data_IF_759406775645
#
_entry.id   IF_759406775645
#
_cell.length_a   1.000
_cell.length_b   1.000
_cell.length_c   1.000
_cell.angle_alpha   90.00
_cell.angle_beta   90.00
_cell.angle_gamma   90.00
#
_symmetry.space_group_name_H-M   'P 1'
#
loop_
_entity.id
_entity.type
_entity.pdbx_description
1 polymer ?
#
# COMPACT_ATOMS: atom_id res chain seq x y z
N UNK A 1 13.12 3.86 24.17
CA UNK A 1 12.85 5.27 23.92
C UNK A 1 12.60 5.44 22.22
N UNK A 2 11.66 5.94 21.61
CA UNK A 2 10.20 5.86 21.99
C UNK A 2 9.06 4.82 20.86
N UNK A 3 9.00 3.63 21.03
CA UNK A 3 8.05 2.95 19.87
C UNK A 3 6.77 3.84 19.41
N UNK A 4 6.12 4.21 19.80
CA UNK A 4 5.39 5.53 19.50
C UNK A 4 5.80 6.41 18.62
N UNK A 5 6.96 6.68 18.41
CA UNK A 5 8.05 7.72 17.36
C UNK A 5 8.04 6.96 16.05
N UNK A 6 8.29 6.33 16.46
CA UNK A 6 8.91 5.21 15.48
C UNK A 6 7.11 4.81 14.58
N UNK A 7 6.70 4.43 15.16
CA UNK A 7 5.28 4.42 14.35
C UNK A 7 4.43 5.18 13.65
N UNK A 8 4.93 6.66 14.51
CA UNK A 8 3.79 7.69 14.01
C UNK A 8 4.85 8.17 12.56
N UNK A 9 6.57 8.27 12.60
CA UNK A 9 7.30 8.03 11.37
C UNK A 9 6.52 7.37 10.61
N UNK A 10 6.57 6.16 10.73
CA UNK A 10 6.14 4.90 9.73
C UNK A 10 5.23 5.41 8.82
N UNK A 11 3.91 5.85 9.96
CA UNK A 11 3.09 5.84 9.62
C UNK A 11 2.67 7.56 8.42
N UNK A 12 3.37 8.55 8.58
CA UNK A 12 3.61 9.04 8.13
C UNK A 12 4.57 8.87 6.83
N UNK A 13 5.37 8.47 6.80
CA UNK A 13 5.70 7.58 5.78
C UNK A 13 4.76 7.21 4.30
N UNK A 14 3.93 6.34 5.18
CA UNK A 14 3.31 5.46 4.63
C UNK A 14 1.95 5.85 3.94
N UNK A 15 1.37 7.00 4.94
CA UNK A 15 0.68 8.34 3.62
C UNK A 15 1.26 9.22 2.46
N UNK A 16 2.49 9.26 2.82
CA UNK A 16 3.47 9.71 1.41
C UNK A 16 3.50 8.99 0.27
N UNK A 17 3.85 8.14 1.16
CA UNK A 17 4.19 6.92 -0.32
C UNK A 17 2.74 6.47 -0.86
N UNK A 18 1.69 6.74 0.14
CA UNK A 18 0.15 6.01 -0.56
C UNK A 18 -0.14 7.31 -1.60
N UNK A 19 0.16 8.66 -1.21
CA UNK A 19 -0.23 9.78 -2.13
C UNK A 19 0.53 9.65 -3.39
N UNK A 20 1.98 9.40 -3.41
CA UNK A 20 2.44 8.84 -4.70
C UNK A 20 1.63 7.78 -5.74
N UNK A 21 1.65 6.84 -4.96
CA UNK A 21 0.62 5.55 -5.50
C UNK A 21 -0.63 5.94 -5.62
N UNK A 22 -1.56 6.67 -5.25
CA UNK A 22 -2.66 6.96 -5.72
C UNK A 22 -2.63 8.10 -6.73
N UNK A 23 -1.76 8.75 -6.56
CA UNK A 23 -1.39 9.97 -8.17
C UNK A 23 -1.05 8.94 -9.94
N UNK A 24 0.02 8.06 -9.12
CA UNK A 24 0.29 7.29 -10.36
C UNK A 24 -1.11 6.34 -10.97
N UNK A 25 -1.86 5.82 -10.01
CA UNK A 25 -3.24 5.35 -10.75
C UNK A 25 -3.99 5.86 -10.90
N UNK A 26 -4.34 7.62 -10.33
CA UNK A 26 -5.10 8.19 -11.09
C UNK A 26 -4.93 8.77 -12.72
N UNK A 27 -3.64 9.10 -12.89
CA UNK A 27 -3.18 8.97 -14.21
C UNK A 27 -3.41 7.94 -15.18
N UNK A 28 -3.08 6.70 -14.58
CA UNK A 28 -3.32 5.73 -15.59
C UNK A 28 -4.43 5.46 -15.92
N UNK A 29 -5.72 6.10 -14.76
CA UNK A 29 -7.02 5.39 -15.01
C UNK A 29 -7.42 6.40 -15.73
N UNK A 30 -7.30 7.87 -15.82
CA UNK A 30 -7.88 8.76 -16.61
C UNK A 30 -7.29 8.36 -18.09
N UNK A 31 -6.09 7.58 -18.36
CA UNK A 31 -5.69 7.00 -19.99
C UNK A 31 -6.64 6.53 -20.17
N UNK A 32 -7.72 5.53 -19.51
CA UNK A 32 -8.12 4.64 -19.79
C UNK A 32 -7.99 3.50 -20.47
N UNK A 33 -8.86 2.81 -21.11
CA UNK A 33 -7.98 0.99 -21.98
C UNK A 33 -7.78 -0.21 -21.30
N UNK A 34 -7.45 -0.56 -21.86
CA UNK A 34 -7.35 -2.26 -21.29
C UNK A 34 -6.37 -2.28 -20.01
N UNK A 35 -5.09 -1.44 -20.27
CA UNK A 35 -4.32 -1.19 -19.24
C UNK A 35 -4.95 -0.76 -18.42
N UNK A 36 -5.19 0.29 -18.30
CA UNK A 36 -6.26 0.39 -16.60
C UNK A 36 -7.05 0.07 -16.33
N UNK A 37 -7.89 -0.82 -16.96
CA UNK A 37 -8.39 -2.11 -16.47
C UNK A 37 -8.07 -2.68 -15.96
N UNK A 38 -7.10 -3.55 -16.28
CA UNK A 38 -6.05 -4.67 -15.67
C UNK A 38 -5.25 -3.89 -14.91
N UNK A 39 -5.22 -2.56 -14.49
CA UNK A 39 -4.53 -1.93 -13.06
C UNK A 39 -5.96 -1.68 -11.94
N UNK A 40 -7.00 -1.29 -12.28
CA UNK A 40 -8.00 -1.24 -11.40
C UNK A 40 -8.41 -3.07 -10.66
N UNK A 41 -8.64 -3.87 -11.95
CA UNK A 41 -8.87 -5.29 -11.22
C UNK A 41 -7.40 -5.59 -10.06
N UNK A 42 -6.02 -5.30 -10.61
CA UNK A 42 -4.97 -5.71 -9.61
C UNK A 42 -5.04 -4.91 -8.38
N UNK A 43 -5.75 -3.91 -8.17
CA UNK A 43 -5.91 -2.92 -7.24
C UNK A 43 -6.67 -3.63 -6.30
N UNK A 44 -7.55 -4.33 -6.77
CA UNK A 44 -8.85 -4.98 -5.89
C UNK A 44 -7.79 -6.20 -4.96
N UNK A 45 -7.52 -7.20 -6.23
CA UNK A 45 -6.76 -8.20 -5.45
C UNK A 45 -5.75 -7.62 -4.01
N UNK A 46 -4.99 -6.59 -4.36
CA UNK A 46 -4.15 -6.08 -3.76
C UNK A 46 -4.62 -5.83 -2.14
N UNK A 47 -5.65 -4.95 -2.53
CA UNK A 47 -6.30 -4.35 -1.23
C UNK A 47 -6.55 -5.83 -0.29
N UNK A 48 -7.55 -6.97 -1.54
CA UNK A 48 -7.77 -7.94 -0.12
C UNK A 48 -6.80 -8.88 -0.23
N UNK A 49 -5.48 -8.56 -0.38
CA UNK A 49 -4.67 -9.37 0.00
C UNK A 49 -3.79 -8.99 0.59
N UNK A 50 -3.51 -7.63 0.78
CA UNK A 50 -3.19 -6.75 2.14
C UNK A 50 -3.65 -6.69 3.42
N UNK A 51 -5.27 -6.83 3.38
CA UNK A 51 -6.34 -7.01 4.15
C UNK A 51 -6.54 -8.07 5.05
N UNK A 52 -6.02 -9.14 4.51
CA UNK A 52 -6.17 -10.61 4.71
C UNK A 52 -4.61 -10.64 4.96
N UNK A 53 -3.51 -10.55 5.21
CA UNK A 53 -2.25 -10.53 5.56
C UNK A 53 -2.13 -9.83 7.10
N UNK A 54 -2.82 -8.41 6.97
CA UNK A 54 -3.29 -7.80 8.13
C UNK A 54 -3.74 -8.29 9.28
N UNK A 55 -4.99 -8.93 8.77
CA UNK A 55 -5.96 -9.68 9.55
C UNK A 55 -5.15 -11.03 10.33
N UNK A 56 -4.30 -11.33 9.50
CA UNK A 56 -4.03 -12.42 9.94
C UNK A 56 -3.11 -12.34 10.76
N UNK A 57 -2.31 -10.90 11.04
CA UNK A 57 -0.56 -10.58 11.30
C UNK A 57 -1.58 -10.25 12.44
N UNK A 58 -2.77 -9.66 12.63
CA UNK A 58 -3.42 -9.11 14.07
C UNK A 58 -4.09 -10.70 14.65
N UNK A 59 -4.48 -11.38 14.14
CA UNK A 59 -5.14 -12.70 14.66
C UNK A 59 -4.11 -13.45 15.14
N UNK A 60 -2.97 -13.57 15.18
CA UNK A 60 -1.50 -14.51 15.40
C UNK A 60 -0.81 -13.04 16.49
N UNK A 61 -1.62 -11.98 16.61
CA UNK A 61 -0.75 -11.53 18.00
C UNK A 61 0.25 -10.29 17.47
N UNK A 62 0.15 -9.90 16.43
CA UNK A 62 1.14 -9.30 15.54
C UNK A 62 0.59 -8.01 16.45
N UNK A 63 1.99 -6.43 16.25
CA UNK A 63 1.64 -4.97 16.95
C UNK A 63 1.07 -4.43 15.35
N UNK A 64 0.44 -3.31 15.83
CA UNK A 64 0.18 -1.78 14.85
C UNK A 64 1.74 -1.47 14.02
N UNK A 65 2.74 -1.47 14.59
CA UNK A 65 3.34 -1.35 13.73
C UNK A 65 3.88 -2.44 12.78
N UNK A 66 3.95 -3.46 12.78
CA UNK A 66 3.63 -4.92 12.09
C UNK A 66 2.88 -4.46 11.16
N UNK A 67 1.45 -4.04 11.47
CA UNK A 67 0.73 -4.01 10.09
C UNK A 67 1.00 -3.03 9.52
N UNK A 68 1.53 -1.47 9.80
CA UNK A 68 2.13 -0.56 8.84
C UNK A 68 3.02 -0.73 8.16
N UNK A 69 4.17 -1.65 9.09
CA UNK A 69 5.23 -1.78 8.29
C UNK A 69 4.84 -3.14 6.81
N UNK A 70 4.24 -3.66 7.02
CA UNK A 70 3.43 -4.55 5.96
C UNK A 70 2.74 -3.70 4.67
N UNK A 71 2.16 -2.92 5.12
CA UNK A 71 1.24 -1.77 4.19
C UNK A 71 2.70 -1.19 3.47
N UNK A 72 3.51 -0.66 4.14
CA UNK A 72 4.54 0.37 3.48
C UNK A 72 5.39 -0.50 2.48
N UNK A 73 5.38 -1.70 2.89
CA UNK A 73 6.23 -2.62 1.66
C UNK A 73 5.20 -2.94 0.49
N UNK A 74 4.49 -3.17 0.54
CA UNK A 74 3.27 -2.76 -0.59
C UNK A 74 3.00 -1.92 -1.25
N UNK A 75 2.64 -0.88 -0.65
CA UNK A 75 2.99 1.06 -1.50
C UNK A 75 4.06 0.89 -2.02
N UNK A 76 5.30 0.69 -1.41
CA UNK A 76 6.57 1.20 -1.87
C UNK A 76 6.73 -0.14 -3.26
N UNK A 77 6.66 -1.23 -3.01
CA UNK A 77 6.08 -2.11 -4.58
C UNK A 77 5.38 -1.91 -5.56
N UNK A 78 4.31 -1.07 -5.42
CA UNK A 78 3.61 -0.24 -5.90
C UNK A 78 3.97 0.44 -6.33
N UNK A 79 4.41 1.38 -6.15
CA UNK A 79 4.86 2.69 -6.68
C UNK A 79 6.29 2.40 -7.49
N UNK A 80 7.20 1.31 -7.03
CA UNK A 80 8.30 1.25 -8.11
C UNK A 80 7.50 0.20 -9.63
N UNK A 81 6.67 -0.13 -9.05
CA UNK A 81 5.78 -1.02 -10.72
C UNK A 81 5.46 -0.15 -11.11
N UNK A 82 4.73 0.92 -10.66
CA UNK A 82 3.60 2.03 -11.42
C UNK A 82 4.90 3.15 -12.21
N UNK A 83 6.30 3.55 -11.47
CA UNK A 83 7.13 4.13 -11.83
C UNK A 83 7.89 3.30 -12.97
N UNK A 84 7.22 2.16 -13.58
CA UNK A 84 7.96 1.73 -14.48
C UNK A 84 6.98 0.93 -15.65
N UNK A 85 5.15 1.25 -15.54
CA UNK A 85 4.49 1.14 -16.25
C UNK A 85 4.38 2.95 -17.18
#
# INVERSE_FOLDING_TARGET
>A
MFGWWTLTMDTAMLALESQQVIGMRLAMLATGGTAAQAEAERMVTEKIAAAGEAALLVATGGTAAGVVAGYRRKVRANARRLSRA
#
